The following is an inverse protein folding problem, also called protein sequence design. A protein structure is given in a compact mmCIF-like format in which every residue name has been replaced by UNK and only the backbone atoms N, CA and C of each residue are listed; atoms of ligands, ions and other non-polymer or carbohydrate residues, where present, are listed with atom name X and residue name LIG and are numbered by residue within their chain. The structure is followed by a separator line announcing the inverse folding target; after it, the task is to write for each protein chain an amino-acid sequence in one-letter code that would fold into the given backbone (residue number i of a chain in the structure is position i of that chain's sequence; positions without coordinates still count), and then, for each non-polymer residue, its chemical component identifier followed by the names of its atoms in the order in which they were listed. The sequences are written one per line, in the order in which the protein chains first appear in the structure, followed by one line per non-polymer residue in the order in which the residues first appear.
data_IF_255595812392
#
_entry.id   IF_255595812392
#
_cell.length_a   1.000
_cell.length_b   1.000
_cell.length_c   1.000
_cell.angle_alpha   90.00
_cell.angle_beta   90.00
_cell.angle_gamma   90.00
#
_symmetry.space_group_name_H-M   'P 1'
#
loop_
_entity.id
_entity.type
_entity.pdbx_description
1 polymer ?
#
# COMPACT_ATOMS: atom_id res chain seq x y z
N UNK A 1 24.26 47.61 -7.82
CA UNK A 1 23.71 46.50 -8.23
C UNK A 1 22.84 45.87 -7.56
N UNK A 2 21.76 45.96 -8.32
CA UNK A 2 20.19 46.13 -7.68
C UNK A 2 19.09 45.41 -8.45
N UNK A 3 20.04 44.12 -9.58
CA UNK A 3 19.26 44.21 -10.88
C UNK A 3 19.35 42.50 -11.33
N UNK A 4 20.18 41.61 -10.02
CA UNK A 4 19.98 39.97 -10.17
C UNK A 4 19.06 39.58 -9.38
N UNK A 5 18.16 40.12 -8.18
CA UNK A 5 17.12 39.50 -7.72
C UNK A 5 15.82 39.06 -7.97
N UNK A 6 15.58 39.10 -9.69
CA UNK A 6 14.48 39.67 -10.05
C UNK A 6 14.13 39.17 -11.36
N UNK A 7 14.56 37.76 -11.17
CA UNK A 7 14.65 36.36 -12.39
C UNK A 7 14.30 35.40 -12.14
N UNK A 8 13.83 34.92 -10.96
CA UNK A 8 13.12 33.92 -10.10
C UNK A 8 11.74 34.09 -9.00
N UNK A 9 10.78 34.19 -9.72
CA UNK A 9 9.79 33.26 -9.18
C UNK A 9 8.52 34.00 -10.26
N UNK A 10 8.32 33.22 -11.44
CA UNK A 10 7.04 33.52 -12.62
C UNK A 10 7.12 31.90 -13.49
N UNK A 11 7.77 30.72 -12.98
CA UNK A 11 7.63 30.05 -14.37
C UNK A 11 6.35 29.02 -13.81
N UNK A 12 5.81 29.15 -13.43
CA UNK A 12 4.03 28.35 -13.85
C UNK A 12 3.01 29.42 -14.46
N UNK A 13 3.62 30.99 -15.05
CA UNK A 13 2.83 31.39 -15.44
C UNK A 13 2.77 31.71 -17.06
N UNK A 14 1.67 31.64 -18.04
CA UNK A 14 2.13 31.83 -19.35
C UNK A 14 2.19 32.91 -19.85
N UNK A 15 3.18 33.32 -20.23
CA UNK A 15 3.95 34.23 -21.48
C UNK A 15 3.06 35.21 -22.28
N UNK A 16 1.40 34.47 -22.69
CA UNK A 16 0.48 34.81 -23.77
C UNK A 16 -0.62 35.35 -22.91
N UNK A 17 -1.21 35.33 -21.84
CA UNK A 17 -1.85 35.90 -21.01
C UNK A 17 -2.03 36.04 -19.34
N UNK A 18 -1.03 35.39 -18.52
CA UNK A 18 -0.86 35.63 -17.20
C UNK A 18 -1.28 34.56 -16.57
N UNK A 19 -1.97 33.68 -17.44
CA UNK A 19 -2.41 32.25 -16.74
C UNK A 19 -1.94 31.37 -16.40
N UNK A 20 -2.38 30.79 -15.44
CA UNK A 20 -1.49 29.01 -14.73
C UNK A 20 -1.54 27.83 -15.59
N UNK A 21 -0.14 27.93 -15.65
CA UNK A 21 0.24 26.63 -16.35
C UNK A 21 -0.22 25.50 -15.44
N UNK A 22 -0.99 24.50 -16.49
CA UNK A 22 -1.17 23.17 -15.62
C UNK A 22 -1.23 22.13 -16.56
N UNK A 23 -0.69 20.47 -16.03
CA UNK A 23 -0.83 19.57 -16.61
C UNK A 23 -2.51 19.14 -17.17
N UNK A 24 -2.35 19.18 -18.45
CA UNK A 24 -3.37 18.56 -18.97
C UNK A 24 -3.99 16.77 -19.58
N UNK A 25 -4.07 15.81 -18.34
CA UNK A 25 -4.25 14.84 -18.71
C UNK A 25 -5.00 14.14 -19.45
N UNK A 26 -5.94 14.41 -19.91
CA UNK A 26 -6.87 14.27 -21.23
C UNK A 26 -5.33 14.57 -23.11
N UNK A 27 -4.98 15.41 -22.24
CA UNK A 27 -3.77 15.56 -23.75
C UNK A 27 -2.21 15.22 -23.48
N UNK A 28 -2.15 14.51 -22.66
CA UNK A 28 -0.68 14.60 -21.81
C UNK A 28 0.22 15.61 -21.83
N UNK A 29 -0.27 17.02 -22.00
CA UNK A 29 0.88 17.83 -21.85
C UNK A 29 0.76 19.34 -20.64
N UNK A 30 1.61 19.64 -20.97
CA UNK A 30 1.36 21.20 -19.96
C UNK A 30 0.70 22.03 -21.14
N UNK A 31 -0.58 23.10 -20.49
CA UNK A 31 -0.99 24.01 -21.28
C UNK A 31 -1.14 24.77 -19.95
N UNK A 32 -1.35 26.48 -20.74
CA UNK A 32 -2.43 27.40 -19.66
C UNK A 32 -3.64 27.26 -19.55
N UNK A 33 -3.99 26.88 -18.49
CA UNK A 33 -5.36 26.64 -17.83
C UNK A 33 -6.56 27.72 -18.67
N UNK A 34 -6.11 28.95 -18.81
CA UNK A 34 -7.19 30.33 -19.27
C UNK A 34 -6.99 29.57 -20.90
N UNK A 35 -5.87 30.40 -21.77
CA UNK A 35 -6.01 30.54 -23.34
C UNK A 35 -5.37 29.60 -24.05
N UNK A 36 -5.02 28.29 -23.00
CA UNK A 36 -4.83 27.27 -23.96
C UNK A 36 -3.42 26.51 -24.18
N UNK A 37 -2.47 27.93 -24.84
CA UNK A 37 -1.44 27.73 -24.96
C UNK A 37 -0.57 26.66 -24.46
N UNK A 38 -0.09 25.74 -25.53
CA UNK A 38 0.96 24.69 -24.75
C UNK A 38 2.01 25.30 -23.87
N UNK A 39 2.40 24.50 -23.25
CA UNK A 39 4.04 25.27 -22.17
C UNK A 39 4.76 23.70 -22.57
N UNK A 40 5.97 24.10 -22.77
CA UNK A 40 7.18 23.20 -22.55
C UNK A 40 7.95 23.10 -21.21
N UNK A 41 8.10 21.84 -20.86
CA UNK A 41 8.60 21.87 -19.54
C UNK A 41 9.88 22.53 -19.77
N UNK A 42 10.16 23.74 -19.01
CA UNK A 42 11.93 23.95 -18.86
C UNK A 42 12.28 22.54 -17.66
N UNK A 43 13.64 21.58 -18.03
CA UNK A 43 14.33 21.26 -17.03
C UNK A 43 15.79 21.30 -17.88
N UNK A 44 16.58 20.82 -16.88
CA UNK A 44 18.02 20.95 -16.94
C UNK A 44 18.85 20.04 -17.49
N UNK A 45 17.65 18.94 -17.71
CA UNK A 45 18.10 17.35 -18.29
C UNK A 45 17.60 17.04 -19.38
N UNK A 46 17.40 16.15 -20.22
CA UNK A 46 17.04 15.67 -21.11
C UNK A 46 16.13 14.36 -20.81
N UNK A 47 16.86 13.61 -19.76
CA UNK A 47 16.69 12.53 -19.33
C UNK A 47 16.65 12.29 -17.64
N UNK A 48 15.37 11.43 -17.22
CA UNK A 48 16.12 11.36 -15.76
C UNK A 48 17.49 10.64 -15.36
N UNK A 49 17.92 10.95 -14.31
CA UNK A 49 19.40 10.80 -14.51
C UNK A 49 19.42 9.55 -12.84
N UNK A 50 20.16 8.84 -12.99
CA UNK A 50 20.26 7.34 -11.67
C UNK A 50 21.51 8.34 -11.22
N UNK A 51 21.57 7.96 -9.70
CA UNK A 51 22.80 8.78 -8.44
C UNK A 51 23.19 7.52 -8.11
N UNK A 52 24.36 7.48 -8.16
CA UNK A 52 25.26 6.60 -7.20
C UNK A 52 25.00 6.19 -6.12
N UNK A 53 24.48 5.40 -5.07
CA UNK A 53 23.60 4.92 -3.74
C UNK A 53 24.94 5.71 -3.01
N UNK A 54 26.32 5.13 -3.04
CA UNK A 54 27.04 5.71 -2.03
C UNK A 54 27.26 7.06 -1.62
N UNK A 55 26.47 8.18 -3.40
CA UNK A 55 26.84 9.22 -3.36
C UNK A 55 25.46 9.73 -2.16
N UNK A 56 24.57 9.34 -2.07
CA UNK A 56 23.24 9.86 -1.18
C UNK A 56 23.49 10.57 -0.08
N UNK A 57 24.43 10.06 0.98
CA UNK A 57 24.80 11.22 1.85
C UNK A 57 25.02 12.04 1.62
N UNK A 58 26.02 12.68 0.74
CA UNK A 58 26.29 13.68 0.25
C UNK A 58 25.48 14.89 -0.11
N UNK A 59 24.24 14.20 -1.23
CA UNK A 59 23.67 14.82 -1.76
C UNK A 59 22.64 15.22 -1.16
N UNK A 60 22.11 14.16 -0.19
CA UNK A 60 21.01 14.83 0.55
C UNK A 60 21.61 15.62 1.80
N UNK A 61 23.00 15.57 2.19
CA UNK A 61 23.73 16.43 2.79
C UNK A 61 23.78 18.59 2.02
N UNK A 62 23.75 18.34 1.04
CA UNK A 62 23.66 19.68 0.54
C UNK A 62 22.36 20.28 0.76
N UNK A 63 21.38 19.74 1.35
CA UNK A 63 19.92 20.40 1.62
C UNK A 63 18.99 21.13 0.65
N UNK A 64 19.03 20.49 -0.15
CA UNK A 64 18.70 21.56 -1.57
C UNK A 64 17.20 21.70 -1.06
N UNK A 65 16.56 22.92 -1.07
CA UNK A 65 15.15 23.35 -0.89
C UNK A 65 14.05 23.79 -2.43
N UNK A 66 13.19 24.05 -2.54
CA UNK A 66 12.41 23.44 -3.13
C UNK A 66 12.22 25.41 -3.21
N UNK A 67 12.68 25.99 -4.34
CA UNK A 67 12.15 27.22 -4.67
C UNK A 67 10.41 27.71 -3.71
N UNK A 68 9.76 28.65 -3.16
CA UNK A 68 8.67 29.36 -3.08
C UNK A 68 7.66 28.12 -2.34
N UNK A 69 8.17 27.26 -1.65
CA UNK A 69 7.66 26.00 -0.90
C UNK A 69 7.80 25.69 0.29
N UNK A 70 6.63 25.62 0.82
CA UNK A 70 6.57 25.44 2.37
C UNK A 70 6.73 24.18 2.35
N UNK A 71 7.06 23.28 3.68
CA UNK A 71 6.37 21.58 4.33
C UNK A 71 5.62 21.57 5.44
N UNK A 72 4.59 21.18 5.63
CA UNK A 72 3.72 21.40 6.61
C UNK A 72 3.59 19.49 7.45
N UNK A 73 4.46 19.15 7.97
CA UNK A 73 4.21 18.15 9.03
C UNK A 73 2.48 18.01 9.41
N UNK A 74 1.88 16.58 9.23
CA UNK A 74 0.47 16.63 9.59
C UNK A 74 1.02 15.93 10.58
N UNK A 75 0.28 16.92 11.66
CA UNK A 75 -0.25 16.24 13.39
C UNK A 75 -1.07 15.46 13.75
N UNK A 76 -1.77 14.81 12.83
CA UNK A 76 -2.74 13.43 13.28
C UNK A 76 -1.79 12.43 12.41
N UNK A 77 -0.98 12.15 11.41
CA UNK A 77 -0.56 11.32 10.66
C UNK A 77 1.00 11.31 10.32
N UNK A 78 1.64 12.34 10.47
CA UNK A 78 3.17 12.17 9.96
C UNK A 78 3.64 12.82 8.77
N UNK A 79 2.78 12.73 7.60
CA UNK A 79 2.53 13.63 6.26
C UNK A 79 3.28 14.68 6.24
N UNK A 80 4.10 14.51 5.04
CA UNK A 80 4.85 15.91 4.67
C UNK A 80 4.38 16.38 3.84
N UNK A 81 3.42 17.51 3.32
CA UNK A 81 2.82 18.01 2.46
C UNK A 81 3.76 19.05 2.16
N UNK A 82 4.05 19.10 0.54
CA UNK A 82 4.75 20.44 0.20
C UNK A 82 3.48 20.96 -0.16
N UNK A 83 3.45 22.61 0.14
CA UNK A 83 2.65 23.60 -0.16
C UNK A 83 3.62 24.72 -1.16
N UNK A 84 2.76 26.01 -0.95
CA UNK A 84 3.08 27.07 -1.38
C UNK A 84 3.54 27.80 -0.56
N UNK A 85 4.33 28.73 -0.07
CA UNK A 85 5.08 29.53 0.77
C UNK A 85 3.82 30.30 1.40
N UNK A 86 3.19 30.96 1.43
CA UNK A 86 1.66 31.59 1.40
C UNK A 86 0.69 31.06 2.13
N UNK A 87 0.68 29.66 1.87
CA UNK A 87 -0.20 28.94 2.28
C UNK A 87 -0.23 29.11 3.77
N UNK A 88 -1.49 28.97 3.87
CA UNK A 88 -1.82 29.94 5.63
C UNK A 88 -2.45 27.92 6.44
N UNK A 89 -3.08 27.08 6.18
CA UNK A 89 -3.95 26.43 5.76
C UNK A 89 -4.35 24.97 4.65
N UNK A 90 -4.05 23.98 5.00
CA UNK A 90 -4.37 23.01 4.21
C UNK A 90 -5.38 21.37 4.58
N UNK A 91 -5.74 20.40 3.51
CA UNK A 91 -6.25 19.23 4.22
C UNK A 91 -5.15 18.25 3.75
N UNK A 92 -4.81 16.92 4.94
CA UNK A 92 -4.32 16.47 4.65
C UNK A 92 -4.40 15.39 4.20
N UNK A 93 -3.97 15.19 2.56
CA UNK A 93 -4.56 14.22 1.35
C UNK A 93 -4.54 12.87 1.92
N UNK A 94 -3.38 12.66 3.11
CA UNK A 94 -3.43 11.07 3.66
C UNK A 94 -4.48 10.47 4.50
N UNK A 95 -5.23 11.62 5.52
CA UNK A 95 -5.92 11.18 6.76
C UNK A 95 -7.11 12.53 6.85
N UNK A 96 -7.21 13.40 5.80
CA UNK A 96 -8.46 14.32 5.85
C UNK A 96 -8.55 15.44 7.36
N UNK A 97 -7.25 15.78 7.86
CA UNK A 97 -7.14 16.52 8.75
C UNK A 97 -7.26 17.68 8.18
N UNK A 98 -7.86 18.78 8.76
CA UNK A 98 -6.99 20.33 8.45
C UNK A 98 -6.06 20.29 9.23
N UNK A 99 -4.82 20.93 8.36
CA UNK A 99 -3.34 20.96 8.77
C UNK A 99 -3.23 22.93 9.20
N UNK A 100 -2.78 23.47 10.12
CA UNK A 100 -2.15 24.99 10.17
C UNK A 100 -0.84 24.83 10.53
N UNK A 101 -0.29 25.72 9.71
CA UNK A 101 1.52 26.17 9.79
C UNK A 101 2.12 26.15 10.92
N UNK A 102 2.53 25.58 11.62
CA UNK A 102 3.93 26.50 12.69
C UNK A 102 5.07 26.17 11.86
N UNK A 103 6.02 26.83 10.35
CA UNK A 103 6.87 26.80 9.58
C UNK A 103 8.38 25.95 9.76
N UNK A 104 8.64 25.38 9.29
CA UNK A 104 9.44 24.65 8.79
C UNK A 104 10.13 24.34 7.42
N UNK A 105 11.27 24.88 6.56
CA UNK A 105 11.73 24.52 5.99
C UNK A 105 12.42 23.37 6.32
N UNK A 106 11.91 21.95 5.94
CA UNK A 106 13.17 21.06 5.79
C UNK A 106 13.41 20.65 3.76
N UNK A 107 14.49 20.30 4.17
CA UNK A 107 15.74 20.62 2.89
C UNK A 107 16.32 19.09 2.64
N UNK A 108 16.23 18.54 1.33
CA UNK A 108 17.00 17.84 1.17
C UNK A 108 17.20 16.99 -0.13
N UNK A 109 16.81 16.28 -0.86
CA UNK A 109 17.29 15.89 -2.17
C UNK A 109 15.94 15.82 -2.95
N UNK A 110 16.39 16.75 -4.15
CA UNK A 110 15.15 16.91 -5.20
C UNK A 110 14.64 16.09 -5.81
N UNK A 111 13.31 15.48 -6.50
CA UNK A 111 13.27 15.06 -7.53
C UNK A 111 13.65 15.00 -8.56
N UNK A 112 14.13 14.07 -8.77
CA UNK A 112 15.18 13.80 -10.35
C UNK A 112 13.96 13.81 -11.54
N UNK A 113 12.77 12.97 -11.46
CA UNK A 113 11.68 12.79 -11.92
C UNK A 113 10.19 12.75 -11.65
N UNK A 114 9.64 12.68 -12.39
CA UNK A 114 7.83 12.71 -12.36
C UNK A 114 7.58 11.54 -13.59
N UNK A 115 6.06 10.26 -12.85
CA UNK A 115 5.23 10.35 -13.94
C UNK A 115 3.56 11.06 -13.99
N UNK A 116 3.45 11.79 -15.06
CA UNK A 116 2.43 12.95 -15.12
C UNK A 116 1.33 11.82 -14.64
N UNK A 117 -0.08 12.08 -14.59
CA UNK A 117 -1.35 11.97 -14.52
C UNK A 117 -1.88 11.28 -15.56
N UNK A 118 -2.30 10.37 -15.61
CA UNK A 118 -3.04 9.59 -17.09
C UNK A 118 -4.58 9.29 -16.91
N UNK A 119 -5.05 9.33 -15.49
CA UNK A 119 -6.26 8.78 -15.01
C UNK A 119 -6.60 10.17 -14.66
N UNK A 120 -7.73 10.70 -15.18
CA UNK A 120 -7.98 12.26 -14.35
C UNK A 120 -8.90 11.44 -13.30
N UNK A 121 -9.66 12.78 -12.80
CA UNK A 121 -10.52 12.75 -11.38
C UNK A 121 -11.86 11.79 -11.49
N UNK A 122 -12.76 11.98 -12.64
CA UNK A 122 -13.70 11.51 -13.03
C UNK A 122 -13.77 9.74 -13.22
N UNK A 123 -12.35 9.73 -14.13
CA UNK A 123 -12.33 8.09 -14.46
C UNK A 123 -11.71 7.36 -13.34
N UNK A 124 -11.19 7.78 -12.05
CA UNK A 124 -10.56 7.35 -11.02
C UNK A 124 -11.92 7.27 -10.15
N UNK A 125 -12.78 8.23 -9.53
CA UNK A 125 -14.29 7.85 -9.07
C UNK A 125 -15.17 7.08 -9.38
N UNK A 126 -14.93 6.62 -10.80
CA UNK A 126 -15.94 5.36 -11.65
C UNK A 126 -14.75 4.30 -11.23
N UNK A 127 -13.31 4.44 -11.52
CA UNK A 127 -12.64 2.84 -11.09
C UNK A 127 -12.90 2.68 -9.83
N UNK A 128 -12.80 3.63 -8.76
CA UNK A 128 -13.33 3.40 -7.05
C UNK A 128 -14.73 2.63 -6.85
N UNK A 129 -15.49 3.26 -7.29
CA UNK A 129 -17.31 3.12 -7.61
C UNK A 129 -17.02 1.63 -7.91
N UNK A 130 -16.53 1.23 -9.06
CA UNK A 130 -16.39 -0.45 -9.34
C UNK A 130 -15.90 -1.32 -8.34
N UNK A 131 -14.82 -0.75 -7.47
CA UNK A 131 -13.61 -1.22 -6.60
C UNK A 131 -15.14 -1.32 -5.34
N UNK A 132 -15.38 -0.43 -4.56
CA UNK A 132 -16.12 -0.38 -4.00
C UNK A 132 -17.46 -1.35 -3.64
N UNK A 133 -18.25 -1.29 -4.93
CA UNK A 133 -18.96 -2.67 -5.11
C UNK A 133 -18.56 -3.74 -5.17
N UNK A 134 -17.47 -4.09 -5.82
CA UNK A 134 -16.72 -5.55 -5.45
C UNK A 134 -16.90 -6.12 -3.68
N UNK A 135 -16.81 -5.53 -3.10
CA UNK A 135 -16.72 -5.69 -1.82
C UNK A 135 -17.47 -6.45 -0.80
N UNK A 136 -18.13 -7.15 -0.82
CA UNK A 136 -19.75 -7.72 -0.12
C UNK A 136 -19.84 -7.26 1.27
N UNK A 137 -18.74 -7.65 2.10
CA UNK A 137 -18.28 -7.01 3.56
C UNK A 137 -18.25 -5.95 3.96
N UNK A 138 -18.35 -4.88 3.24
CA UNK A 138 -18.03 -3.22 3.28
C UNK A 138 -19.55 -3.20 4.04
N UNK A 139 -19.75 -2.39 5.15
CA UNK A 139 -20.64 -1.69 6.00
C UNK A 139 -21.45 -0.81 4.48
N UNK A 140 -22.98 -0.49 4.82
CA UNK A 140 -23.81 -0.04 2.97
C UNK A 140 -23.31 1.47 3.19
N UNK A 141 -23.35 2.29 4.64
CA UNK A 141 -23.26 3.34 4.83
C UNK A 141 -22.08 3.36 4.60
N UNK A 142 -20.87 2.97 4.62
CA UNK A 142 -19.30 3.23 4.38
C UNK A 142 -19.52 3.15 2.35
N UNK A 143 -19.88 2.46 1.63
CA UNK A 143 -20.39 2.25 0.39
C UNK A 143 -20.92 4.16 -0.15
N UNK A 144 -21.13 4.54 0.97
CA UNK A 144 -22.34 5.91 0.43
C UNK A 144 -20.70 7.03 0.87
N UNK A 145 -20.39 7.29 2.67
CA UNK A 145 -19.48 7.97 2.63
C UNK A 145 -18.38 8.18 1.54
N UNK A 146 -17.93 6.86 0.84
CA UNK A 146 -17.21 6.85 -0.34
C UNK A 146 -17.39 7.49 -1.41
N UNK A 147 -18.48 7.20 -1.76
CA UNK A 147 -18.92 8.33 -2.84
C UNK A 147 -19.34 10.06 -2.51
N UNK A 148 -19.19 9.96 -0.99
CA UNK A 148 -19.57 11.40 -0.44
C UNK A 148 -17.83 12.23 -0.69
N UNK A 149 -16.58 11.43 -0.19
CA UNK A 149 -15.89 11.73 -0.20
C UNK A 149 -14.63 12.46 -1.48
N UNK A 150 -14.77 13.47 -1.93
CA UNK A 150 -13.71 14.19 -2.65
C UNK A 150 -12.26 13.81 -2.33
N UNK A 151 -12.31 13.06 -3.67
CA UNK A 151 -10.66 12.67 -4.19
C UNK A 151 -9.88 14.17 -5.02
N UNK A 152 -9.11 13.58 -3.74
CA UNK A 152 -7.44 14.67 -3.84
C UNK A 152 -6.53 14.21 -4.81
N UNK A 153 -5.98 15.11 -5.50
CA UNK A 153 -4.72 14.54 -6.70
C UNK A 153 -3.33 14.86 -5.90
N UNK A 154 -2.64 13.93 -5.59
CA UNK A 154 -1.13 14.09 -4.63
C UNK A 154 -0.07 13.15 -5.64
N UNK A 155 1.18 14.00 -5.78
CA UNK A 155 1.89 13.11 -5.92
C UNK A 155 2.67 12.24 -4.90
N UNK A 156 3.15 11.14 -4.53
CA UNK A 156 3.95 10.32 -3.43
C UNK A 156 5.33 10.12 -4.19
N UNK A 157 5.73 10.70 -3.01
CA UNK A 157 7.76 10.67 -3.34
C UNK A 157 7.68 8.89 -3.02
N UNK A 158 8.62 8.95 -4.06
CA UNK A 158 9.28 7.69 -4.15
C UNK A 158 10.91 7.28 -4.24
N UNK A 159 11.31 5.91 -3.76
CA UNK A 159 13.07 6.10 -4.36
C UNK A 159 12.69 4.81 -5.17
N UNK A 160 13.20 4.99 -6.21
CA UNK A 160 13.68 3.30 -7.07
C UNK A 160 15.12 3.34 -6.98
N UNK A 161 15.41 2.19 -6.86
CA UNK A 161 16.75 1.66 -6.85
C UNK A 161 17.26 0.16 -7.70
N UNK A 162 18.33 0.48 -8.87
CA UNK A 162 18.24 -0.56 -9.41
C UNK A 162 19.70 -1.00 -9.03
N UNK A 163 19.91 -2.10 -9.79
CA UNK A 163 21.46 -3.31 -9.01
C UNK A 163 21.30 -4.33 -9.82
N UNK A 164 22.46 -4.77 -9.57
CA UNK A 164 23.19 -5.90 -10.43
C UNK A 164 23.25 -7.09 -9.03
N UNK A 165 22.33 -8.65 -9.14
CA UNK A 165 22.94 -9.29 -8.03
C UNK A 165 23.02 -10.36 -8.29
N UNK A 166 24.07 -10.71 -7.48
CA UNK A 166 24.32 -12.27 -7.63
C UNK A 166 24.34 -13.12 -6.15
N UNK A 167 23.17 -13.87 -6.11
CA UNK A 167 23.12 -15.03 -4.83
C UNK A 167 23.50 -16.05 -5.23
N UNK A 168 24.28 -16.85 -4.05
CA UNK A 168 24.49 -18.00 -3.37
C UNK A 168 24.07 -18.74 -2.57
N UNK A 169 23.07 -20.18 -3.15
CA UNK A 169 22.16 -20.42 -1.94
C UNK A 169 22.76 -22.33 -1.91
N UNK A 170 21.93 -22.27 -0.85
CA UNK A 170 21.77 -23.60 0.16
C UNK A 170 20.41 -24.11 0.34
N UNK A 171 20.15 -25.21 -0.23
CA UNK A 171 18.73 -25.52 0.22
C UNK A 171 18.95 -27.37 -0.01
N UNK A 172 17.66 -27.57 -0.59
CA UNK A 172 17.21 -28.96 -0.93
C UNK A 172 16.17 -29.40 -1.92
N UNK A 173 16.44 -30.17 -2.60
CA UNK A 173 15.30 -30.63 -3.86
C UNK A 173 14.48 -31.94 -3.01
N UNK A 174 13.14 -32.21 -3.32
CA UNK A 174 12.54 -33.05 -3.26
C UNK A 174 12.00 -33.70 -3.92
N UNK A 175 11.82 -34.93 -3.90
CA UNK A 175 11.22 -36.33 -4.61
C UNK A 175 9.91 -36.65 -4.00
N UNK A 176 8.80 -36.87 -4.59
CA UNK A 176 7.63 -37.25 -4.15
C UNK A 176 7.99 -39.01 -4.34
N UNK A 177 7.62 -39.87 -3.24
CA UNK A 177 7.82 -41.31 -3.15
C UNK A 177 6.33 -42.04 -2.55
N UNK A 178 5.73 -42.88 -2.96
CA UNK A 178 4.76 -43.62 -2.72
C UNK A 178 5.08 -44.84 -2.21
N UNK A 179 5.02 -45.02 -0.59
CA UNK A 179 5.70 -46.17 0.07
C UNK A 179 4.07 -46.80 0.38
N UNK A 180 4.55 -48.48 0.27
CA UNK A 180 3.45 -49.43 1.23
C UNK A 180 3.85 -50.22 2.33
N UNK A 181 2.89 -50.05 3.49
CA UNK A 181 3.63 -50.94 4.42
C UNK A 181 3.31 -52.14 4.46
N UNK A 182 3.34 -53.07 5.40
CA UNK A 182 3.39 -54.22 5.44
C UNK A 182 2.02 -54.08 5.86
N UNK A 183 1.08 -53.75 6.08
CA UNK A 183 -0.13 -53.73 6.42
C UNK A 183 -0.88 -53.29 4.89
N UNK A 184 -0.19 -52.99 3.92
CA UNK A 184 -0.99 -52.52 2.76
C UNK A 184 -1.58 -51.26 2.23
N UNK A 185 -0.95 -50.68 3.92
CA UNK A 185 -1.44 -49.06 3.39
C UNK A 185 -0.50 -48.43 2.52
N UNK A 186 -1.13 -47.36 1.72
CA UNK A 186 0.05 -46.31 0.85
C UNK A 186 0.30 -44.83 2.14
N UNK A 187 1.58 -44.43 2.16
CA UNK A 187 1.66 -43.63 2.58
C UNK A 187 2.55 -42.54 1.03
N UNK A 188 2.82 -41.13 1.58
CA UNK A 188 3.49 -40.52 0.92
C UNK A 188 4.90 -39.83 1.33
N UNK A 189 6.00 -40.54 0.81
CA UNK A 189 6.97 -39.70 1.55
C UNK A 189 7.89 -38.72 0.35
N UNK A 190 8.69 -37.32 1.51
CA UNK A 190 9.07 -36.96 0.29
C UNK A 190 10.74 -37.44 0.54
N UNK A 191 11.87 -37.53 -0.55
CA UNK A 191 13.32 -38.04 -0.02
C UNK A 191 13.79 -36.77 -0.89
N UNK A 192 14.13 -35.89 0.15
CA UNK A 192 14.86 -35.05 -0.08
C UNK A 192 16.34 -34.75 -0.37
N UNK A 193 17.20 -33.97 -1.11
CA UNK A 193 18.42 -33.95 -1.31
C UNK A 193 19.16 -32.98 -1.14
N UNK A 194 20.24 -32.66 -0.71
CA UNK A 194 20.86 -31.27 -0.84
C UNK A 194 20.90 -31.00 -1.95
N UNK A 195 20.82 -29.64 -2.21
CA UNK A 195 20.65 -28.33 -3.41
C UNK A 195 21.40 -27.53 -2.86
N UNK A 196 23.06 -26.88 -4.10
CA UNK A 196 23.15 -25.48 -3.88
C UNK A 196 23.33 -24.98 -5.37
N UNK A 197 23.46 -23.75 -5.51
CA UNK A 197 23.33 -23.10 -6.24
C UNK A 197 23.68 -21.07 -6.59
N UNK A 198 23.66 -20.84 -7.62
CA UNK A 198 23.89 -19.53 -7.73
C UNK A 198 23.10 -19.01 -8.94
N UNK A 199 22.20 -18.21 -8.54
CA UNK A 199 20.84 -17.22 -8.96
C UNK A 199 20.80 -15.47 -9.15
N UNK A 200 20.53 -14.91 -9.90
CA UNK A 200 20.92 -13.56 -9.67
C UNK A 200 20.27 -12.88 -11.29
N UNK A 201 20.43 -11.46 -11.17
CA UNK A 201 19.73 -10.95 -12.18
C UNK A 201 20.03 -9.43 -12.21
N UNK A 202 19.26 -8.66 -13.02
CA UNK A 202 19.36 -7.28 -12.82
C UNK A 202 17.92 -6.46 -12.58
N UNK A 203 17.98 -6.24 -11.46
CA UNK A 203 16.72 -5.09 -10.99
C UNK A 203 17.03 -3.99 -11.43
N UNK A 204 15.60 -3.16 -12.14
CA UNK A 204 15.86 -2.02 -12.93
C UNK A 204 14.35 -1.75 -12.05
N UNK A 205 14.71 0.04 -11.35
CA UNK A 205 13.00 0.34 -10.81
C UNK A 205 12.11 -0.68 -9.43
N UNK A 206 13.28 -0.94 -8.42
CA UNK A 206 12.83 -1.24 -7.54
C UNK A 206 11.93 -0.27 -6.31
N UNK A 207 10.83 -0.30 -7.05
CA UNK A 207 9.53 1.35 -6.57
C UNK A 207 9.60 0.81 -4.80
N UNK A 208 10.10 2.07 -4.05
CA UNK A 208 9.80 2.01 -2.35
C UNK A 208 9.08 3.07 -2.35
N UNK A 209 8.15 3.22 -1.79
CA UNK A 209 7.63 5.09 -1.41
C UNK A 209 7.83 4.95 -0.02
N UNK A 210 8.37 6.28 -0.44
CA UNK A 210 8.86 7.19 1.12
C UNK A 210 7.84 8.05 1.97
N UNK A 211 6.61 7.40 1.53
CA UNK A 211 5.62 8.10 2.59
C UNK A 211 5.79 7.43 3.71
N UNK A 212 5.33 7.91 4.81
CA UNK A 212 5.12 7.25 6.48
C UNK A 212 4.21 5.74 6.36
N UNK A 213 4.49 5.04 6.82
CA UNK A 213 4.29 3.61 7.04
C UNK A 213 2.75 2.82 7.27
N UNK A 214 1.81 4.21 7.96
CA UNK A 214 0.59 3.95 7.69
C UNK A 214 -0.22 4.25 6.38
N UNK A 215 0.43 5.05 5.61
CA UNK A 215 -0.02 4.90 3.99
C UNK A 215 1.03 4.28 3.30
N UNK A 216 1.90 4.14 3.47
CA UNK A 216 2.90 2.90 2.27
C UNK A 216 2.14 1.25 2.23
N UNK A 217 1.75 0.66 3.01
CA UNK A 217 0.62 -0.14 2.78
C UNK A 217 -0.42 0.12 2.29
N UNK A 218 -0.80 1.02 1.70
CA UNK A 218 -2.25 1.29 0.91
C UNK A 218 -1.64 1.61 -0.26
N UNK A 219 0.00 2.36 -0.44
CA UNK A 219 0.41 2.76 -1.84
C UNK A 219 0.87 1.15 -2.18
N UNK A 220 1.31 0.49 -1.56
CA UNK A 220 2.26 -0.98 -2.17
C UNK A 220 0.64 -1.64 -2.83
N UNK A 221 -0.22 -1.42 -2.78
CA UNK A 221 -1.58 -2.24 -3.33
C UNK A 221 -2.01 -1.40 -4.57
N UNK A 222 -1.52 -0.55 -5.21
CA UNK A 222 -1.67 0.39 -6.23
C UNK A 222 -0.56 0.22 -7.68
N UNK A 223 0.34 -0.36 -6.53
CA UNK A 223 2.00 -0.66 -7.67
C UNK A 223 1.56 -1.99 -9.11
N UNK A 224 2.76 -2.08 -10.18
CA UNK A 224 3.29 -1.18 -9.91
C UNK A 224 2.70 0.41 -10.84
N UNK A 225 4.12 1.01 -10.64
CA UNK A 225 3.79 2.47 -11.98
C UNK A 225 4.97 1.68 -12.85
N UNK A 226 4.82 2.30 -14.16
CA UNK A 226 5.72 2.30 -15.19
C UNK A 226 6.72 3.58 -15.05
N UNK A 227 7.87 3.07 -14.20
CA UNK A 227 8.98 4.34 -13.78
C UNK A 227 9.72 4.32 -15.08
N UNK A 228 10.37 3.20 -15.67
CA UNK A 228 11.37 2.69 -16.61
C UNK A 228 11.18 3.56 -18.18
N UNK A 229 10.07 3.46 -18.33
CA UNK A 229 9.60 4.25 -19.62
C UNK A 229 8.84 5.26 -19.45
N UNK A 230 8.24 5.95 -18.54
CA UNK A 230 7.46 7.17 -18.49
C UNK A 230 7.79 8.19 -17.37
N UNK A 231 8.84 8.09 -16.51
CA UNK A 231 9.78 8.68 -15.80
C UNK A 231 9.99 10.13 -16.60
N UNK A 232 9.59 11.24 -16.55
CA UNK A 232 9.40 12.45 -17.13
C UNK A 232 10.81 12.87 -16.37
N UNK A 233 11.57 14.39 -16.49
CA UNK A 233 12.37 14.74 -15.75
C UNK A 233 11.49 16.32 -15.06
N UNK A 234 11.97 15.79 -13.76
CA UNK A 234 11.20 16.76 -12.61
C UNK A 234 10.89 17.91 -13.47
N UNK A 235 9.43 18.79 -12.96
CA UNK A 235 9.80 20.50 -13.44
C UNK A 235 8.58 20.87 -12.77
N UNK A 236 8.34 22.01 -11.43
CA UNK A 236 7.67 22.29 -10.69
C UNK A 236 6.19 22.39 -11.38
N UNK A 237 6.13 22.49 -12.51
CA UNK A 237 4.83 22.62 -13.76
C UNK A 237 3.98 21.60 -13.40
N UNK A 238 4.39 20.31 -13.34
CA UNK A 238 3.91 19.00 -13.11
C UNK A 238 2.89 19.22 -12.21
N UNK A 239 3.41 19.90 -10.96
CA UNK A 239 2.80 19.90 -9.59
C UNK A 239 1.26 20.75 -9.57
N UNK A 240 1.00 21.78 -10.82
CA UNK A 240 0.16 22.72 -10.49
C UNK A 240 -1.01 22.14 -10.69
N UNK A 241 -1.74 22.34 -9.44
CA UNK A 241 -3.63 21.45 -8.87
C UNK A 241 -3.23 20.49 -8.60
N UNK A 242 -2.13 19.81 -8.14
CA UNK A 242 -2.11 18.82 -7.07
C UNK A 242 -0.95 19.05 -6.01
N UNK A 243 -1.13 18.58 -5.04
CA UNK A 243 -0.51 18.50 -3.83
C UNK A 243 0.74 17.18 -3.65
N UNK A 244 1.76 17.99 -3.43
CA UNK A 244 3.11 17.05 -3.62
C UNK A 244 2.95 16.52 -1.74
N UNK A 245 3.64 15.18 -1.97
CA UNK A 245 4.11 14.80 -0.33
C UNK A 245 6.08 14.99 -0.29
N UNK A 246 6.50 15.20 0.54
CA UNK A 246 8.04 15.12 0.54
C UNK A 246 8.17 13.87 1.67
N UNK A 247 9.27 13.61 0.99
CA UNK A 247 9.58 11.82 1.72
C UNK A 247 9.69 12.16 2.67
N UNK A 248 9.65 11.14 3.57
CA UNK A 248 9.57 11.32 5.42
C UNK A 248 10.74 9.90 5.49
N UNK A 249 10.67 9.18 4.80
CA UNK A 249 11.58 7.90 4.89
C UNK A 249 12.97 8.51 3.75
N UNK A 250 14.10 8.55 4.11
CA UNK A 250 15.43 8.67 3.39
C UNK A 250 15.80 7.14 2.37
N UNK A 251 16.62 7.55 1.19
CA UNK A 251 17.05 6.41 1.11
C UNK A 251 18.08 5.28 1.55
N UNK A 252 18.20 5.63 2.72
CA UNK A 252 19.77 5.24 3.39
C UNK A 252 18.79 4.01 4.09
N UNK A 253 17.06 4.16 4.52
CA UNK A 253 16.01 3.31 4.71
C UNK A 253 15.20 2.44 3.65
N UNK A 254 15.00 3.32 2.81
CA UNK A 254 14.19 2.56 1.70
C UNK A 254 15.23 1.49 1.15
N UNK A 255 16.52 1.15 1.19
CA UNK A 255 16.77 0.78 0.12
C UNK A 255 17.20 -0.75 0.96
N UNK A 256 16.79 -0.65 2.58
CA UNK A 256 16.27 -2.16 2.63
C UNK A 256 15.21 -2.68 2.84
N UNK A 257 13.87 -2.24 2.35
CA UNK A 257 12.96 -2.55 1.95
C UNK A 257 13.03 -3.19 0.44
N UNK A 258 13.92 -2.46 -0.19
CA UNK A 258 14.24 -3.22 -1.66
C UNK A 258 15.20 -4.22 -1.64
N UNK A 259 15.92 -3.95 -0.79
CA UNK A 259 16.67 -5.29 -0.91
C UNK A 259 16.02 -6.92 0.25
N UNK A 260 14.61 -6.63 0.79
CA UNK A 260 14.10 -7.44 1.11
C UNK A 260 13.06 -7.74 -0.07
N UNK A 261 12.74 -6.64 -1.41
CA UNK A 261 12.14 -7.64 -2.05
C UNK A 261 12.73 -8.30 -2.83
N UNK A 262 14.19 -7.87 -3.14
CA UNK A 262 15.19 -8.60 -4.25
C UNK A 262 15.01 -9.89 -3.32
N UNK A 263 15.31 -10.08 -1.77
CA UNK A 263 15.38 -11.06 -1.08
C UNK A 263 14.47 -12.58 -1.43
N UNK A 264 13.54 -12.00 -1.34
CA UNK A 264 12.46 -12.63 -1.67
C UNK A 264 12.14 -13.14 -3.48
N UNK A 265 12.36 -12.30 -4.29
CA UNK A 265 12.50 -12.73 -5.32
C UNK A 265 13.61 -14.03 -5.58
N UNK A 266 15.17 -13.50 -5.17
CA UNK A 266 16.13 -14.38 -5.43
C UNK A 266 16.20 -15.53 -4.85
N UNK A 267 14.80 -15.79 -3.40
CA UNK A 267 14.31 -17.00 -2.99
C UNK A 267 13.74 -17.78 -3.68
N UNK A 268 12.51 -17.46 -4.61
CA UNK A 268 11.76 -17.89 -5.72
C UNK A 268 12.41 -18.34 -6.58
N UNK A 269 13.55 -17.35 -7.53
CA UNK A 269 14.54 -18.01 -8.57
C UNK A 269 15.27 -19.13 -8.02
N UNK A 270 15.67 -18.91 -6.90
CA UNK A 270 16.63 -20.73 -6.46
C UNK A 270 15.93 -21.80 -6.06
N UNK A 271 14.18 -21.50 -5.55
CA UNK A 271 13.11 -22.61 -5.96
C UNK A 271 12.89 -23.24 -7.39
N UNK A 272 12.68 -22.17 -7.80
CA UNK A 272 12.86 -22.49 -9.69
C UNK A 272 13.89 -23.26 -9.91
N UNK A 273 14.78 -23.06 -9.80
CA UNK A 273 16.21 -23.55 -10.42
C UNK A 273 16.33 -24.34 -9.73
N UNK A 274 16.09 -25.24 -8.38
CA UNK A 274 15.83 -26.60 -7.66
C UNK A 274 14.82 -27.20 -8.83
N UNK A 275 13.48 -26.42 -8.60
CA UNK A 275 12.80 -27.45 -9.27
C UNK A 275 13.33 -27.82 -10.70
N UNK A 276 13.45 -26.86 -11.34
CA UNK A 276 14.53 -26.58 -12.90
C UNK A 276 14.98 -28.39 -12.79
N UNK A 277 15.97 -28.68 -11.97
CA UNK A 277 16.61 -29.35 -12.19
C UNK A 277 15.87 -31.24 -11.83
N UNK A 278 14.89 -31.26 -11.69
CA UNK A 278 13.96 -32.30 -12.27
C UNK A 278 13.26 -32.86 -10.43
N UNK A 279 13.03 -31.87 -9.67
CA UNK A 279 12.90 -32.15 -7.97
C UNK A 279 11.21 -31.69 -7.80
N UNK A 280 10.36 -32.08 -7.62
CA UNK A 280 9.07 -32.26 -7.10
C UNK A 280 8.44 -31.19 -6.47
N UNK A 281 9.29 -30.87 -5.30
CA UNK A 281 9.57 -30.03 -4.35
C UNK A 281 10.64 -28.97 -4.39
N UNK A 282 11.20 -27.89 -3.86
CA UNK A 282 12.66 -27.19 -3.19
C UNK A 282 11.94 -26.51 -2.12
N UNK A 283 13.30 -26.44 -1.44
CA UNK A 283 13.39 -25.45 -0.23
C UNK A 283 14.62 -24.97 -0.39
N UNK A 284 14.75 -23.32 -0.03
CA UNK A 284 15.89 -22.81 0.28
C UNK A 284 16.22 -22.82 2.35
N UNK A 285 17.08 -23.17 2.17
CA UNK A 285 17.87 -23.05 3.40
C UNK A 285 18.42 -22.00 3.86
N UNK A 286 19.35 -21.57 3.25
CA UNK A 286 19.79 -20.06 3.13
C UNK A 286 20.05 -19.53 2.05
N UNK A 287 20.44 -18.26 1.83
CA UNK A 287 20.83 -17.22 0.78
C UNK A 287 21.85 -16.18 1.05
N UNK A 288 22.78 -16.29 0.55
CA UNK A 288 23.83 -14.88 0.87
C UNK A 288 23.71 -14.30 -0.81
N UNK A 289 23.36 -12.95 -0.70
CA UNK A 289 22.85 -11.89 -1.55
C UNK A 289 24.16 -10.84 -1.79
N UNK A 290 25.04 -10.89 -3.41
CA UNK A 290 25.62 -9.72 -3.37
C UNK A 290 25.24 -8.87 -4.30
N UNK A 291 25.47 -7.47 -3.64
CA UNK A 291 25.04 -6.73 -4.70
C UNK A 291 25.91 -5.28 -5.21
N UNK A 292 25.68 -4.93 -6.78
CA UNK A 292 26.43 -4.57 -7.34
C UNK A 292 25.76 -3.60 -8.13
N UNK A 293 26.52 -2.53 -8.18
CA UNK A 293 26.07 -0.93 -8.83
C UNK A 293 24.76 -0.75 -7.94
N UNK A 294 24.79 -0.36 -7.26
CA UNK A 294 23.26 0.13 -6.96
C UNK A 294 22.95 1.73 -6.83
N UNK A 295 22.46 2.02 -8.20
CA UNK A 295 21.83 3.22 -8.33
C UNK A 295 20.40 3.73 -7.18
N UNK A 296 20.41 4.88 -7.20
CA UNK A 296 18.70 5.65 -7.21
C UNK A 296 18.43 6.46 -7.57
N UNK A 297 16.79 7.12 -7.93
CA UNK A 297 16.45 7.94 -8.02
C UNK A 297 15.07 8.26 -7.54
N UNK A 298 14.81 9.71 -7.16
CA UNK A 298 13.65 10.17 -6.32
C UNK A 298 12.77 10.57 -7.92
N UNK A 299 11.43 9.79 -7.55
CA UNK A 299 10.74 9.95 -8.25
C UNK A 299 9.39 10.35 -7.81
N UNK A 300 8.69 11.32 -8.38
CA UNK A 300 6.82 11.86 -7.50
C UNK A 300 6.17 10.47 -8.61
N UNK A 301 4.89 10.46 -7.97
CA UNK A 301 4.52 9.16 -8.43
C UNK A 301 3.13 9.31 -8.28
N UNK A 302 1.68 9.87 -9.59
CA UNK A 302 0.94 10.64 -9.28
C UNK A 302 -0.36 9.23 -8.94
N UNK A 303 -1.17 9.95 -7.83
CA UNK A 303 -2.37 9.63 -6.99
C UNK A 303 -3.55 10.38 -6.80
N UNK A 304 -4.48 9.25 -7.03
CA UNK A 304 -6.15 10.25 -6.22
C UNK A 304 -5.87 9.35 -4.81
N UNK A 305 -6.03 10.09 -4.04
CA UNK A 305 -6.19 10.08 -2.49
C UNK A 305 -7.54 10.13 -2.17
N UNK A 306 -8.08 9.73 -1.14
CA UNK A 306 -9.32 9.86 -0.33
C UNK A 306 -9.26 9.40 1.39
N UNK A 307 -9.48 9.87 2.50
CA UNK A 307 -9.53 9.44 3.36
C UNK A 307 -10.48 9.88 4.21
N UNK A 308 -11.46 9.51 5.17
CA UNK A 308 -12.30 9.30 6.05
C UNK A 308 -12.42 8.62 7.28
N UNK A 309 -13.58 9.29 8.39
CA UNK A 309 -13.31 8.47 9.24
C UNK A 309 -14.95 7.61 8.99
N UNK A 310 -14.43 6.20 10.49
CA UNK A 310 -15.41 5.67 10.50
C UNK A 310 -15.31 4.39 12.16
N UNK A 311 -16.40 4.77 12.69
CA UNK A 311 -16.36 4.47 13.95
C UNK A 311 -14.78 4.76 14.86
N UNK A 312 -14.70 5.84 15.08
CA UNK A 312 -13.42 6.09 15.37
C UNK A 312 -12.38 6.15 14.76
N UNK A 313 -12.13 5.18 13.55
CA UNK A 313 -10.92 4.86 12.76
C UNK A 313 -10.77 5.80 11.73
N UNK A 314 -9.53 6.19 10.96
CA UNK A 314 -9.44 6.48 9.93
C UNK A 314 -9.15 5.41 8.50
N UNK A 315 -9.61 5.66 7.69
CA UNK A 315 -9.68 4.91 6.44
C UNK A 315 -9.48 5.72 5.57
N UNK A 316 -7.66 5.02 4.74
CA UNK A 316 -7.43 5.67 3.42
C UNK A 316 -7.49 4.52 2.42
N UNK A 317 -8.07 5.53 1.10
CA UNK A 317 -8.12 4.15 -0.30
C UNK A 317 -6.65 5.64 -1.23
N UNK A 318 -6.29 4.60 -2.24
CA UNK A 318 -5.47 5.53 -2.90
C UNK A 318 -5.52 4.45 -4.46
N UNK A 319 -5.73 5.88 -5.45
CA UNK A 319 -5.96 5.48 -7.12
C UNK A 319 -4.50 5.46 -7.89
N UNK A 320 -3.81 4.89 -8.17
CA UNK A 320 -2.76 4.78 -9.37
C UNK A 320 -2.92 5.85 -10.05
N UNK A 321 -2.61 7.18 -10.37
CA UNK A 321 -2.84 8.20 -11.08
C UNK A 321 -2.98 7.84 -12.70
N UNK A 322 -1.61 6.84 -13.23
CA UNK A 322 -1.22 6.05 -14.24
C UNK A 322 -1.74 5.05 -14.61
N UNK A 323 -2.15 4.00 -13.81
CA UNK A 323 -2.61 3.03 -14.10
C UNK A 323 -4.36 2.71 -14.07
N UNK A 324 -5.20 3.98 -13.04
CA UNK A 324 -6.13 3.30 -12.26
C UNK A 324 -6.11 2.53 -11.56
N UNK A 325 -5.68 1.84 -10.73
CA UNK A 325 -5.39 0.40 -9.80
C UNK A 325 -5.79 0.85 -8.71
N UNK A 326 -7.01 0.40 -8.18
CA UNK A 326 -7.56 1.38 -6.76
C UNK A 326 -7.20 0.01 -5.41
N UNK A 327 -6.20 0.48 -4.36
CA UNK A 327 -5.73 0.13 -3.14
C UNK A 327 -6.70 1.07 -2.04
N UNK A 328 -6.32 0.13 -1.12
CA UNK A 328 -7.40 1.09 0.38
C UNK A 328 -7.62 -0.02 1.45
N UNK A 329 -7.80 0.73 2.54
CA UNK A 329 -8.06 0.04 3.44
C UNK A 329 -10.10 -0.24 3.73
N UNK A 330 -10.44 -1.09 4.55
CA UNK A 330 -12.01 -0.97 4.52
C UNK A 330 -12.17 -1.65 6.36
N UNK A 331 -13.23 -1.24 7.20
CA UNK A 331 -13.89 -1.49 7.67
C UNK A 331 -14.60 -2.75 6.74
N UNK A 332 -14.37 -4.18 8.45
CA UNK A 332 -15.34 -5.08 8.53
C UNK A 332 -16.73 -4.83 8.63
N UNK A 333 -17.85 -5.44 8.23
CA UNK A 333 -19.39 -5.61 8.79
C UNK A 333 -19.63 -6.77 9.20
N UNK A 334 -19.56 -6.97 10.75
CA UNK A 334 -19.41 -8.48 11.36
C UNK A 334 -20.98 -8.93 11.49
N UNK A 335 -21.92 -7.98 11.38
CA UNK A 335 -23.30 -8.85 11.15
C UNK A 335 -23.89 -9.20 9.72
N UNK A 336 -22.33 -8.87 8.43
CA UNK A 336 -22.41 -9.27 7.17
C UNK A 336 -21.27 -10.50 7.33
N UNK A 337 -20.61 -10.62 8.41
CA UNK A 337 -19.59 -12.00 8.59
C UNK A 337 -20.44 -12.68 9.25
N UNK A 338 -21.10 -12.93 10.09
CA UNK A 338 -22.13 -13.40 10.83
C UNK A 338 -22.80 -14.13 10.49
N UNK A 339 -24.12 -13.68 9.36
CA UNK A 339 -24.82 -13.93 8.65
C UNK A 339 -24.44 -14.96 7.26
N UNK A 340 -23.08 -14.56 6.98
CA UNK A 340 -22.30 -15.58 5.86
C UNK A 340 -22.47 -16.85 6.43
N UNK A 341 -21.38 -16.62 7.43
CA UNK A 341 -21.27 -17.92 8.71
C UNK A 341 -21.98 -19.08 8.77
N UNK A 342 -22.90 -17.94 9.69
CA UNK A 342 -24.60 -18.79 9.54
C UNK A 342 -25.50 -19.57 8.77
N UNK A 343 -25.31 -18.65 7.01
CA UNK A 343 -25.99 -19.38 6.26
C UNK A 343 -24.92 -20.69 5.71
N UNK A 344 -23.82 -20.27 5.43
CA UNK A 344 -22.72 -21.46 5.23
C UNK A 344 -22.72 -22.67 6.18
N UNK A 345 -23.29 -22.78 7.17
CA UNK A 345 -23.05 -24.07 8.34
C UNK A 345 -24.72 -24.13 7.96
N UNK A 346 -25.96 -23.53 7.99
CA UNK A 346 -27.17 -23.95 7.34
C UNK A 346 -27.06 -25.06 6.25
N UNK A 347 -26.37 -24.57 5.16
CA UNK A 347 -26.35 -25.01 4.15
C UNK A 347 -25.38 -26.44 3.89
N UNK A 348 -24.26 -26.28 4.94
CA UNK A 348 -23.43 -27.38 5.22
C UNK A 348 -24.32 -28.60 5.89
N UNK A 349 -25.06 -28.11 6.61
CA UNK A 349 -26.08 -29.18 7.95
C UNK A 349 -27.76 -29.38 7.07
N UNK A 350 -27.95 -28.95 5.80
CA UNK A 350 -29.26 -29.08 4.95
C UNK A 350 -28.48 -30.20 3.88
N UNK A 351 -27.11 -29.88 3.67
CA UNK A 351 -26.07 -30.90 2.94
C UNK A 351 -26.14 -32.13 3.54
N UNK A 352 -25.61 -32.17 4.74
CA UNK A 352 -25.10 -33.56 5.40
C UNK A 352 -26.77 -34.30 6.35
N UNK A 353 -27.77 -33.43 6.11
CA UNK A 353 -29.18 -34.04 6.50
C UNK A 353 -29.39 -34.38 5.04
N UNK A 354 -29.47 -34.42 3.89
CA UNK A 354 -30.16 -34.97 2.45
C UNK A 354 -29.02 -35.92 2.13
N UNK A 355 -27.40 -36.03 2.65
CA UNK A 355 -26.90 -36.99 2.62
C UNK A 355 -26.47 -38.24 3.50
N UNK A 356 -27.26 -38.16 4.64
CA UNK A 356 -26.85 -38.78 5.82
C UNK A 356 -28.85 -39.51 5.87
N UNK A 357 -30.06 -38.73 5.46
CA UNK A 357 -31.06 -39.36 5.56
C UNK A 357 -31.55 -38.88 7.15
N UNK A 358 -30.96 -38.05 8.18
CA UNK A 358 -31.16 -37.77 9.21
C UNK A 358 -32.17 -36.81 9.17
N UNK A 359 -33.45 -37.41 9.66
CA UNK A 359 -34.41 -36.22 10.20
C UNK A 359 -33.76 -35.17 11.53
N UNK A 360 -34.74 -33.71 11.35
CA UNK A 360 -33.82 -32.71 12.36
C UNK A 360 -34.58 -33.78 13.76
N UNK A 361 -33.65 -33.14 14.61
CA UNK A 361 -33.84 -33.39 15.93
C UNK A 361 -35.30 -32.45 16.58
N UNK A 362 -36.05 -33.08 17.19
CA UNK A 362 -37.61 -32.71 17.62
C UNK A 362 -37.25 -31.23 18.47
N UNK A 363 -37.94 -30.39 18.08
CA UNK A 363 -38.07 -28.87 19.15
C UNK A 363 -38.43 -29.27 20.29
N UNK A 364 -37.46 -29.01 21.57
CA UNK A 364 -38.02 -28.62 22.63
C UNK A 364 -39.20 -27.74 23.24
N UNK A 365 -39.98 -28.99 23.53
CA UNK A 365 -41.15 -28.48 23.79
C UNK A 365 -41.01 -27.77 25.30
N UNK A 366 -41.57 -26.76 25.72
CA UNK A 366 -41.99 -26.29 27.18
C UNK A 366 -43.40 -27.16 27.33
N UNK A 367 -42.62 -28.28 28.63
CA UNK A 367 -44.09 -29.04 29.76
C UNK A 367 -44.37 -28.01 30.47
N UNK A 368 -45.94 -27.56 30.32
CA UNK A 368 -46.77 -27.05 31.12
C UNK A 368 -47.88 -28.29 31.82
N UNK A 369 -48.01 -28.11 33.21
CA UNK A 369 -48.87 -28.76 34.19
C UNK A 369 -48.62 -30.08 34.38
N UNK A 370 -47.85 -30.33 35.54
CA UNK A 370 -48.31 -31.13 36.26
C UNK A 370 -48.62 -30.96 37.92
N UNK A 371 -50.12 -31.02 38.29
CA UNK A 371 -50.54 -30.67 39.50
C UNK A 371 -50.02 -31.76 40.93
N UNK A 372 -50.02 -30.99 42.14
CA UNK A 372 -49.10 -31.55 42.97
C UNK A 372 -49.82 -32.54 44.19
N UNK A 373 -48.47 -33.64 44.68
CA UNK A 373 -49.07 -34.27 45.41
C UNK A 373 -48.53 -33.91 46.64
N UNK A 374 -48.90 -34.03 48.28
CA UNK A 374 -47.94 -33.74 49.23
C UNK A 374 -47.86 -34.69 49.93
N UNK A 375 -46.16 -34.67 50.64
CA UNK A 375 -45.78 -35.91 51.57
C UNK A 375 -45.45 -35.10 52.68
N UNK A 376 -45.29 -35.66 53.91
CA UNK A 376 -45.02 -34.41 55.22
C UNK A 376 -43.49 -34.36 55.47
N UNK A 377 -43.01 -33.22 55.49
CA UNK A 377 -41.54 -32.92 56.19
C UNK A 377 -41.02 -33.47 57.64
N UNK A 378 -40.74 -34.08 57.81
CA UNK A 378 -40.61 -34.45 59.68
C UNK A 378 -38.72 -34.23 59.24
N UNK A 379 -38.79 -33.00 60.94
CA UNK A 379 -37.35 -32.62 60.94
C UNK A 379 -36.57 -33.60 61.07
N UNK A 380 -35.13 -32.97 61.28
CA UNK A 380 -33.99 -32.84 62.82
C UNK A 380 -33.23 -32.44 62.22
N UNK A 381 -32.23 -32.29 63.09
CA UNK A 381 -31.21 -30.79 62.79
C UNK A 381 -30.23 -31.74 63.56
N UNK A 382 -28.74 -31.08 63.42
CA UNK A 382 -28.12 -29.41 63.93
C UNK A 382 -26.28 -29.40 62.95
N UNK A 383 -26.98 -27.69 62.90
CA UNK A 383 -25.61 -27.28 63.53
C UNK A 383 -23.79 -27.63 63.30
N UNK A 384 -23.26 -27.57 62.40
CA UNK A 384 -22.62 -26.00 62.10
C UNK A 384 -21.34 -25.73 61.33
N UNK A 385 -20.68 -25.43 60.79
CA UNK A 385 -20.74 -23.50 60.70
C UNK A 385 -20.31 -22.90 59.45
N UNK A 386 -20.32 -21.50 58.96
CA UNK A 386 -18.91 -20.72 59.39
C UNK A 386 -17.61 -20.77 59.92
N UNK A 387 -16.69 -20.43 59.23
CA UNK A 387 -16.56 -18.80 58.93
C UNK A 387 -14.96 -18.20 58.02
N UNK A 388 -15.02 -17.25 57.72
CA UNK A 388 -13.85 -16.37 57.53
C UNK A 388 -13.15 -16.34 56.01
N UNK A 389 -12.82 -15.38 55.60
CA UNK A 389 -11.49 -14.47 54.82
C UNK A 389 -10.83 -15.14 53.60
N UNK A 390 -11.09 -14.85 52.51
CA UNK A 390 -10.39 -13.63 51.53
C UNK A 390 -10.49 -12.99 50.60
#
# INVERSE_FOLDING_TARGET
MQTEHQEKVDRQVCANCGGTIKWNIAKQRLECSACRTPYIAETTVQRVEEHDFEGYVQREGQRVSFPDTAIIACGTCGAQIAVDEHCTATVCPMCGSTQLLESRQEAGVPPDGVIPFRVDRETAQQNFAKWVKSRWFAPNRLKQAYQAGKLQGIYLPFWTFDAQVTSTYWGQGGNTHTVRDSKGNTRTEIHWRPVSGTVGGFYDDLQVCATMNSASQVVEKVLPYNTCDNTLPFSPSYLSGFLAEHYAIPATQAVDTAKEQVRTDQINQAESDILSRGFSHARVSNINIEYHKITYKHVLLPAWSSAFAYNGKQYMYIINGESGRVGGQRPYSVPKIVAAVAAAAAVITAAVILLTGAAAPPALQAEENAQPQAIVIQEDSPRTAWEDNL
#
